data_IF_214889337430
#
_entry.id   IF_214889337430
#
_cell.length_a   1.000
_cell.length_b   1.000
_cell.length_c   1.000
_cell.angle_alpha   90.00
_cell.angle_beta   90.00
_cell.angle_gamma   90.00
#
_symmetry.space_group_name_H-M   'P 1'
#
loop_
_entity.id
_entity.type
_entity.pdbx_description
1 polymer ?
#
# COMPACT_ATOMS: atom_id res chain seq x y z
N UNK A 1 37.08 -45.34 -8.36
CA UNK A 1 36.84 -44.73 -7.51
C UNK A 1 37.74 -43.66 -7.63
N UNK A 2 37.03 -42.17 -8.51
CA UNK A 2 37.08 -41.11 -7.82
C UNK A 2 35.87 -40.10 -8.34
N UNK A 3 34.77 -40.17 -7.84
CA UNK A 3 33.75 -39.12 -7.99
C UNK A 3 33.88 -38.02 -8.21
N UNK A 4 33.93 -36.79 -8.99
CA UNK A 4 33.98 -35.70 -9.23
C UNK A 4 32.35 -34.94 -9.53
N UNK A 5 32.65 -34.09 -8.45
CA UNK A 5 31.09 -33.67 -7.74
C UNK A 5 30.60 -32.70 -8.75
N UNK A 6 29.27 -33.30 -8.94
CA UNK A 6 27.92 -32.26 -9.07
C UNK A 6 28.63 -30.52 -8.33
N UNK A 7 28.35 -29.64 -8.75
CA UNK A 7 27.98 -28.16 -7.79
C UNK A 7 27.17 -27.72 -9.00
N UNK A 8 25.89 -28.21 -8.36
CA UNK A 8 24.48 -27.27 -8.31
C UNK A 8 24.49 -26.39 -6.75
N UNK A 9 24.60 -25.26 -6.48
CA UNK A 9 24.02 -24.29 -5.76
C UNK A 9 24.04 -22.99 -5.68
N UNK A 10 22.91 -22.42 -6.36
CA UNK A 10 22.91 -21.33 -6.62
C UNK A 10 23.00 -19.99 -5.39
N UNK A 11 23.75 -19.20 -6.04
CA UNK A 11 23.54 -17.88 -4.96
C UNK A 11 23.74 -16.29 -6.61
N UNK A 12 22.19 -16.61 -7.56
CA UNK A 12 21.81 -15.44 -7.79
C UNK A 12 21.13 -14.35 -6.91
N UNK A 13 22.45 -13.71 -6.66
CA UNK A 13 21.92 -12.35 -5.89
C UNK A 13 20.99 -11.19 -6.98
N UNK A 14 19.93 -11.32 -7.06
CA UNK A 14 19.04 -10.94 -7.55
C UNK A 14 19.03 -9.55 -8.19
N UNK A 15 19.63 -9.01 -9.27
CA UNK A 15 19.93 -7.09 -9.67
C UNK A 15 18.88 -6.47 -9.57
N UNK A 16 18.94 -5.45 -9.10
CA UNK A 16 17.98 -4.86 -9.22
C UNK A 16 16.58 -4.75 -9.90
N UNK A 17 17.18 -5.42 -11.19
CA UNK A 17 16.00 -4.97 -11.84
C UNK A 17 14.77 -5.90 -12.13
N UNK A 18 14.92 -7.22 -11.83
CA UNK A 18 14.05 -8.08 -12.14
C UNK A 18 12.85 -7.82 -10.83
N UNK A 19 13.60 -7.88 -9.57
CA UNK A 19 12.83 -6.98 -8.85
C UNK A 19 11.83 -6.27 -9.03
N UNK A 20 12.73 -4.74 -9.53
CA UNK A 20 11.63 -3.75 -10.09
C UNK A 20 10.62 -4.26 -11.19
N UNK A 21 10.95 -5.24 -11.80
CA UNK A 21 9.76 -5.57 -12.99
C UNK A 21 8.92 -6.67 -12.32
N UNK A 22 9.13 -6.98 -11.16
CA UNK A 22 7.77 -7.50 -10.23
C UNK A 22 6.92 -6.77 -9.82
N UNK A 23 7.61 -5.53 -9.25
CA UNK A 23 6.58 -4.53 -8.63
C UNK A 23 5.78 -3.79 -9.42
N UNK A 24 4.85 -3.44 -9.09
CA UNK A 24 3.48 -2.24 -9.70
C UNK A 24 4.00 -1.51 -9.33
N UNK A 25 3.69 -0.42 -10.84
CA UNK A 25 3.52 0.94 -10.15
C UNK A 25 2.63 1.28 -9.27
N UNK A 26 3.00 2.34 -8.38
CA UNK A 26 1.86 2.82 -7.25
C UNK A 26 1.23 4.00 -7.84
N UNK A 27 0.21 3.93 -8.20
CA UNK A 27 -0.72 4.66 -8.64
C UNK A 27 -1.88 5.23 -7.08
N UNK A 28 -1.94 6.55 -6.84
CA UNK A 28 -2.49 6.91 -5.49
C UNK A 28 -4.19 7.31 -6.12
N UNK A 29 -5.06 6.04 -5.74
CA UNK A 29 -6.59 6.43 -6.54
C UNK A 29 -7.36 6.05 -4.57
N UNK A 30 -7.46 6.79 -3.71
CA UNK A 30 -8.55 6.92 -2.48
C UNK A 30 -10.17 6.09 -2.96
N UNK A 31 -10.25 6.63 -4.28
CA UNK A 31 -11.97 5.91 -4.33
C UNK A 31 -11.57 4.44 -4.68
N UNK A 32 -10.75 4.00 -5.35
CA UNK A 32 -10.76 2.46 -5.30
C UNK A 32 -9.71 2.23 -4.09
N UNK A 33 -9.98 2.63 -3.20
CA UNK A 33 -8.97 1.89 -2.32
C UNK A 33 -7.47 1.79 -2.53
N UNK A 34 -6.84 2.29 -3.27
CA UNK A 34 -5.30 2.14 -3.58
C UNK A 34 -4.66 3.08 -3.15
N UNK A 35 -4.34 2.80 -1.22
CA UNK A 35 -3.51 3.37 -0.67
C UNK A 35 -2.01 2.91 -0.73
N UNK A 36 -0.97 3.97 -0.61
CA UNK A 36 0.30 3.68 0.24
C UNK A 36 0.00 2.25 0.98
N UNK A 37 -0.03 1.63 2.07
CA UNK A 37 -0.25 0.84 2.81
C UNK A 37 -0.87 -0.45 2.15
N UNK A 38 -2.18 -0.11 1.70
CA UNK A 38 -2.65 -1.34 0.71
C UNK A 38 -1.63 -1.85 -0.53
N UNK A 39 -0.71 -0.88 -1.05
CA UNK A 39 0.24 -1.18 -2.35
C UNK A 39 1.49 -2.25 -1.48
N UNK A 40 1.79 -1.19 -0.12
CA UNK A 40 3.13 -1.58 0.31
C UNK A 40 2.80 -2.77 1.12
N UNK A 41 1.70 -3.15 1.48
CA UNK A 41 1.33 -4.49 2.32
C UNK A 41 1.76 -5.51 1.02
N UNK A 42 1.26 -5.49 0.09
CA UNK A 42 1.41 -6.44 -1.00
C UNK A 42 2.90 -6.74 -1.30
N UNK A 43 3.77 -5.88 -1.60
CA UNK A 43 5.31 -5.78 -1.84
C UNK A 43 6.45 -6.23 -0.77
N UNK A 44 5.94 -5.85 0.64
CA UNK A 44 6.31 -5.71 1.99
C UNK A 44 6.86 -7.04 1.61
N UNK A 45 6.77 -7.88 1.50
CA UNK A 45 7.27 -9.68 1.96
C UNK A 45 8.83 -9.66 0.49
N UNK A 46 8.34 -8.72 -0.18
CA UNK A 46 9.93 -8.37 -1.20
C UNK A 46 11.11 -7.74 -0.77
N UNK A 47 10.27 -6.70 0.02
CA UNK A 47 11.68 -5.92 1.04
C UNK A 47 11.81 -6.94 2.23
N UNK A 48 11.04 -7.50 2.85
CA UNK A 48 12.02 -8.32 3.99
C UNK A 48 12.65 -9.63 3.00
N UNK A 49 12.09 -10.26 2.91
CA UNK A 49 12.98 -11.19 2.25
C UNK A 49 13.83 -11.36 0.93
N UNK A 50 13.32 -10.77 -0.14
CA UNK A 50 13.91 -10.25 -1.40
C UNK A 50 15.29 -8.94 -1.18
N UNK A 51 14.88 -8.55 -0.73
CA UNK A 51 15.76 -7.36 -0.10
C UNK A 51 16.57 -7.01 1.18
N UNK A 52 16.26 -8.24 1.71
CA UNK A 52 17.22 -8.66 3.18
C UNK A 52 18.45 -8.10 3.50
N UNK A 53 19.28 -8.44 2.13
CA UNK A 53 20.72 -8.09 2.12
C UNK A 53 21.16 -6.60 1.82
N UNK A 54 20.08 -6.20 1.26
CA UNK A 54 20.34 -4.75 0.34
C UNK A 54 20.59 -3.44 1.37
N UNK A 55 21.30 -2.71 0.78
CA UNK A 55 21.65 -1.56 1.55
C UNK A 55 20.39 -0.72 1.62
N UNK A 56 20.10 0.08 2.88
CA UNK A 56 18.54 0.89 2.74
C UNK A 56 18.79 1.83 1.85
N UNK A 57 20.05 2.52 0.96
CA UNK A 57 19.87 3.58 0.33
C UNK A 57 18.82 2.85 -1.48
N UNK A 58 19.35 1.21 -1.48
CA UNK A 58 19.19 0.46 -2.52
C UNK A 58 17.54 -0.06 -2.66
N UNK A 59 17.12 0.06 -0.92
CA UNK A 59 15.86 -0.53 -0.61
C UNK A 59 14.78 1.08 -0.92
N UNK A 60 15.32 2.29 -0.81
CA UNK A 60 14.82 3.79 -1.03
C UNK A 60 14.67 3.63 -2.30
N UNK A 61 15.69 3.86 -3.07
CA UNK A 61 16.05 3.71 -4.69
C UNK A 61 15.11 2.91 -5.28
N UNK A 62 14.72 1.81 -4.45
CA UNK A 62 13.19 0.91 -5.57
C UNK A 62 12.28 1.22 -5.22
N UNK A 63 11.92 1.87 -4.24
CA UNK A 63 10.78 2.08 -3.43
C UNK A 63 10.00 3.41 -4.13
N UNK A 64 11.63 4.58 -4.25
CA UNK A 64 10.97 5.68 -5.06
C UNK A 64 10.57 5.38 -6.88
N UNK A 65 11.48 4.75 -7.02
CA UNK A 65 11.43 4.26 -8.63
C UNK A 65 10.35 3.51 -8.58
N UNK A 66 9.28 3.46 -7.95
CA UNK A 66 8.07 2.35 -8.09
C UNK A 66 6.71 3.16 -7.55
N UNK A 67 7.04 4.73 -7.35
CA UNK A 67 5.86 5.67 -7.00
C UNK A 67 6.05 6.23 -8.28
N UNK A 68 4.54 6.12 -8.74
CA UNK A 68 4.17 7.10 -10.56
C UNK A 68 4.43 8.49 -10.24
N UNK A 69 4.88 9.31 -11.70
CA UNK A 69 5.46 10.15 -11.50
C UNK A 69 4.81 11.39 -10.73
N UNK A 70 3.86 11.32 -10.51
CA UNK A 70 2.61 12.36 -9.77
C UNK A 70 2.84 12.20 -8.43
N UNK A 71 3.25 11.10 -8.11
CA UNK A 71 3.08 10.89 -6.47
C UNK A 71 4.56 11.29 -6.27
N UNK A 72 5.34 10.52 -7.03
CA UNK A 72 7.04 11.25 -6.63
C UNK A 72 7.50 12.32 -6.74
N UNK A 73 7.13 13.13 -7.11
CA UNK A 73 6.98 14.68 -7.43
C UNK A 73 6.59 15.26 -6.09
N UNK A 74 5.35 14.69 -5.59
CA UNK A 74 4.95 15.87 -4.55
C UNK A 74 5.34 15.06 -3.64
N UNK A 75 5.84 13.60 -3.62
CA UNK A 75 6.63 13.27 -2.23
C UNK A 75 7.97 14.06 -2.65
N UNK A 76 8.71 14.16 -3.16
CA UNK A 76 9.64 15.64 -3.50
C UNK A 76 9.59 16.97 -2.63
N UNK A 77 8.29 17.27 -3.14
CA UNK A 77 7.96 18.72 -2.99
C UNK A 77 7.88 18.56 -1.03
N UNK A 78 7.36 17.62 -0.63
CA UNK A 78 6.85 17.25 0.53
C UNK A 78 7.63 16.83 1.88
N UNK A 79 8.75 16.74 1.39
CA UNK A 79 10.17 15.99 2.21
C UNK A 79 10.52 17.45 2.32
N UNK A 80 11.09 17.79 3.32
CA UNK A 80 11.77 19.41 3.97
C UNK A 80 12.99 19.27 3.02
N UNK A 81 13.80 20.34 3.47
CA UNK A 81 14.82 20.73 2.86
C UNK A 81 15.91 20.39 3.36
N UNK A 82 16.09 18.46 3.87
CA UNK A 82 17.23 17.89 4.42
C UNK A 82 17.51 17.06 3.78
N UNK A 83 18.51 16.63 3.06
CA UNK A 83 19.33 16.03 2.38
C UNK A 83 18.60 14.58 2.18
N UNK A 84 18.83 14.13 1.04
CA UNK A 84 18.25 12.92 0.61
C UNK A 84 19.16 11.63 1.40
N UNK A 85 19.82 11.92 2.35
CA UNK A 85 21.10 11.21 2.74
C UNK A 85 20.80 10.95 3.98
N UNK A 86 19.57 11.74 4.70
CA UNK A 86 19.44 11.79 6.15
C UNK A 86 17.79 11.23 6.18
N UNK A 87 17.59 10.53 5.51
CA UNK A 87 15.87 10.01 5.48
C UNK A 87 15.96 8.47 5.68
N UNK A 88 15.86 8.02 6.45
CA UNK A 88 16.20 6.35 6.59
C UNK A 88 14.89 5.86 5.76
N UNK A 89 14.36 3.99 5.17
CA UNK A 89 13.76 3.63 4.40
C UNK A 89 11.97 3.58 5.97
N UNK A 90 12.51 3.78 6.43
CA UNK A 90 11.27 3.72 7.97
C UNK A 90 10.66 5.10 7.87
N UNK A 91 11.51 6.16 7.49
CA UNK A 91 10.72 7.27 7.75
C UNK A 91 10.10 8.05 6.42
N UNK A 92 10.89 7.30 5.12
CA UNK A 92 9.84 7.39 4.10
C UNK A 92 9.35 6.94 3.74
N UNK A 93 8.81 5.50 4.48
CA UNK A 93 7.38 4.58 4.41
C UNK A 93 6.51 5.50 5.44
N UNK A 94 6.70 5.63 6.77
CA UNK A 94 6.00 6.78 7.43
C UNK A 94 5.13 7.93 6.93
N UNK A 95 5.87 8.94 5.96
CA UNK A 95 6.01 9.95 5.05
C UNK A 95 5.17 9.19 4.03
N UNK A 96 5.22 8.24 2.98
CA UNK A 96 4.21 8.16 2.18
C UNK A 96 3.08 7.53 2.71
N UNK A 97 3.07 6.85 3.88
CA UNK A 97 1.42 6.53 4.30
C UNK A 97 0.85 7.51 4.64
N UNK A 98 1.68 9.02 5.26
CA UNK A 98 0.88 9.55 5.50
C UNK A 98 0.29 11.18 4.17
N UNK A 99 1.05 10.81 3.59
CA UNK A 99 0.96 11.82 2.09
C UNK A 99 -0.41 11.09 1.39
N UNK A 100 -0.40 9.39 1.41
CA UNK A 100 -1.21 8.48 0.26
C UNK A 100 -1.65 7.28 1.50
N UNK A 101 -1.84 7.61 2.27
CA UNK A 101 -2.72 6.90 3.00
C UNK A 101 -4.30 7.07 3.08
N UNK A 102 -5.01 6.22 3.70
CA UNK A 102 -6.57 6.85 3.91
C UNK A 102 -6.59 8.01 5.06
N UNK A 103 -7.20 9.41 4.24
CA UNK A 103 -7.68 10.04 4.92
C UNK A 103 -9.23 10.50 5.51
N UNK A 104 -10.01 9.31 5.15
CA UNK A 104 -11.45 9.48 5.68
C UNK A 104 -11.36 9.12 7.08
N UNK A 105 -12.16 9.84 7.88
CA UNK A 105 -12.00 9.08 9.28
C UNK A 105 -13.06 8.00 9.52
N UNK A 106 -12.57 7.25 10.12
CA UNK A 106 -13.40 5.89 11.07
C UNK A 106 -15.28 6.13 10.42
N UNK A 107 -15.58 7.41 10.69
CA UNK A 107 -17.05 8.20 10.82
C UNK A 107 -17.52 7.81 9.36
N UNK A 108 -16.33 8.80 8.56
CA UNK A 108 -16.54 8.60 6.98
C UNK A 108 -16.65 7.49 6.65
N UNK A 109 -15.58 6.66 6.57
CA UNK A 109 -15.73 5.48 6.34
C UNK A 109 -17.00 4.70 6.22
N UNK A 110 -17.33 4.41 7.70
CA UNK A 110 -18.28 3.73 7.82
C UNK A 110 -20.43 4.17 7.37
N UNK A 111 -20.10 5.72 7.32
CA UNK A 111 -21.14 6.80 6.64
C UNK A 111 -21.14 6.12 4.72
N UNK A 112 -20.05 5.93 4.10
CA UNK A 112 -19.97 5.50 2.82
C UNK A 112 -20.24 4.68 2.77
N UNK A 113 -19.80 3.41 3.68
CA UNK A 113 -20.33 2.26 3.37
C UNK A 113 -21.81 2.23 3.37
N UNK A 114 -22.65 2.93 4.71
CA UNK A 114 -23.89 2.81 4.26
C UNK A 114 -24.78 3.14 3.41
N UNK A 115 -23.96 4.22 2.37
CA UNK A 115 -24.57 5.32 1.09
C UNK A 115 -23.97 4.16 0.13
N UNK A 116 -23.72 2.56 0.06
CA UNK A 116 -23.59 2.00 -1.23
C UNK A 116 -24.59 1.72 -1.87
N UNK A 117 -24.60 2.42 -2.96
CA UNK A 117 -26.18 1.68 -4.38
C UNK A 117 -25.75 1.42 -5.50
N UNK A 118 -25.68 -0.04 -5.57
CA UNK A 118 -25.97 -0.62 -6.66
C UNK A 118 -25.69 0.36 -7.99
N UNK A 119 -24.59 0.73 -9.12
CA UNK A 119 -24.79 1.47 -10.36
C UNK A 119 -25.50 0.52 -11.12
N UNK A 120 -25.81 1.12 -12.11
CA UNK A 120 -26.87 0.39 -13.36
C UNK A 120 -25.96 -0.20 -13.96
N UNK A 121 -24.58 0.05 -14.49
CA UNK A 121 -23.59 -0.45 -15.22
C UNK A 121 -22.57 -1.42 -14.65
N UNK A 122 -22.84 -1.69 -13.32
CA UNK A 122 -21.74 -2.94 -12.56
C UNK A 122 -22.81 -4.17 -12.33
N UNK A 123 -22.52 -5.17 -12.46
CA UNK A 123 -22.59 -6.48 -12.31
C UNK A 123 -23.17 -7.07 -10.76
N UNK A 124 -23.62 -7.55 -10.46
CA UNK A 124 -23.61 -7.96 -9.48
C UNK A 124 -22.45 -8.43 -8.26
N UNK A 125 -21.45 -9.33 -8.76
CA UNK A 125 -20.07 -9.81 -8.83
C UNK A 125 -19.30 -8.51 -8.15
N UNK A 126 -18.92 -7.50 -9.35
CA UNK A 126 -18.58 -6.24 -9.15
C UNK A 126 -18.93 -5.30 -7.80
N UNK A 127 -20.54 -5.44 -7.93
CA UNK A 127 -21.62 -4.80 -6.97
C UNK A 127 -20.73 -5.51 -5.12
N UNK A 128 -21.31 -6.74 -5.08
CA UNK A 128 -21.08 -7.52 -4.24
C UNK A 128 -19.25 -7.70 -3.57
N UNK A 129 -18.05 -7.29 -4.77
CA UNK A 129 -16.87 -6.89 -4.01
C UNK A 129 -16.13 -5.66 -3.31
N UNK A 130 -17.21 -4.78 -4.07
CA UNK A 130 -17.25 -3.35 -3.34
C UNK A 130 -17.85 -3.67 -1.96
N UNK A 131 -18.68 -3.79 -1.87
CA UNK A 131 -19.82 -4.21 -0.43
C UNK A 131 -19.25 -4.77 0.50
N UNK A 132 -18.19 -5.85 0.18
CA UNK A 132 -17.33 -6.96 0.91
C UNK A 132 -16.42 -5.75 1.66
N UNK A 133 -15.61 -5.13 0.61
CA UNK A 133 -14.64 -4.22 0.72
C UNK A 133 -14.82 -3.02 1.77
N UNK A 134 -16.06 -2.47 1.47
CA UNK A 134 -16.16 -2.01 2.19
C UNK A 134 -16.95 -2.13 3.43
N UNK A 135 -17.55 -3.25 3.67
CA UNK A 135 -17.82 -3.49 5.29
C UNK A 135 -16.74 -3.96 6.20
N UNK A 136 -15.39 -4.63 5.25
CA UNK A 136 -14.35 -5.03 6.00
C UNK A 136 -13.76 -3.21 6.51
N UNK A 137 -13.51 -2.57 5.52
CA UNK A 137 -13.19 -1.06 6.08
C UNK A 137 -14.52 -0.12 6.91
N UNK A 138 -15.29 -0.90 7.22
CA UNK A 138 -16.68 -0.21 8.03
C UNK A 138 -15.96 -1.24 9.54
N UNK A 139 -15.33 -1.65 9.67
CA UNK A 139 -14.51 -2.04 10.98
C UNK A 139 -15.22 -2.76 12.50
N UNK A 140 -16.60 -3.05 11.49
CA UNK A 140 -17.74 -3.76 12.38
C UNK A 140 -17.27 -4.06 14.37
N UNK A 141 -16.59 -4.99 14.07
CA UNK A 141 -16.61 -5.72 15.54
C UNK A 141 -15.33 -4.39 16.47
N UNK A 142 -15.04 -3.62 15.66
CA UNK A 142 -14.50 -2.45 16.40
C UNK A 142 -15.18 -1.19 16.88
N UNK A 143 -16.68 -1.20 16.63
CA UNK A 143 -17.43 0.00 16.75
C UNK A 143 -18.55 -0.37 17.97
N UNK A 144 -18.33 0.79 19.19
CA UNK A 144 -18.71 0.84 20.00
C UNK A 144 -20.43 1.19 19.64
N UNK A 145 -21.23 0.91 20.78
CA UNK A 145 -22.56 1.30 20.54
C UNK A 145 -22.90 3.43 20.36
N UNK A 146 -21.86 3.94 21.03
CA UNK A 146 -22.25 5.42 21.29
C UNK A 146 -21.73 5.93 19.44
N UNK A 147 -20.72 5.06 19.01
CA UNK A 147 -20.40 5.28 17.16
C UNK A 147 -21.19 4.87 16.44
N UNK A 148 -22.27 3.58 17.01
CA UNK A 148 -22.77 3.44 16.00
C UNK A 148 -24.21 4.61 16.37
N UNK A 149 -24.61 4.82 17.34
CA UNK A 149 -25.96 5.69 17.36
C UNK A 149 -25.36 7.17 16.38
N UNK A 150 -23.92 7.70 16.57
CA UNK A 150 -23.61 8.72 16.49
C UNK A 150 -23.75 8.53 14.76
N UNK A 151 -23.48 7.77 13.67
CA UNK A 151 -23.97 7.27 12.10
C UNK A 151 -25.39 7.31 12.55
N UNK A 152 -26.26 6.80 13.18
CA UNK A 152 -27.62 6.83 13.31
C UNK A 152 -28.01 8.53 13.26
N UNK A 153 -27.92 8.79 13.74
CA UNK A 153 -28.40 10.12 13.91
C UNK A 153 -27.76 11.51 12.74
N UNK A 154 -27.15 10.71 11.91
CA UNK A 154 -26.24 11.41 10.71
C UNK A 154 -26.43 10.91 9.59
N UNK A 155 -27.62 9.40 9.25
CA UNK A 155 -28.32 9.53 8.09
C UNK A 155 -29.41 9.56 8.39
N UNK A 156 -30.52 10.11 8.76
CA UNK A 156 -30.98 10.87 8.61
C UNK A 156 -31.07 12.35 8.26
#
# INVERSE_FOLDING_TARGET
MSISSRTDVSNSTMTPDPIANSITEFRFDPESGVTFEAWFKRHEDLFINECKEWDESSKLRLLLRKLGVFEHEKFCNFIPPKKPTDITFKETVECLTRLYGERSSIFHTRYQCLQLVKKVQDDYVTYASIVNRECERFRLQEMSSDQFKCLILYVD
#
